data_IF_320574593475
#
_entry.id   IF_320574593475
#
_cell.length_a   1.000
_cell.length_b   1.000
_cell.length_c   1.000
_cell.angle_alpha   90.00
_cell.angle_beta   90.00
_cell.angle_gamma   90.00
#
_symmetry.space_group_name_H-M   'P 1'
#
loop_
_entity.id
_entity.type
_entity.pdbx_description
1 polymer ?
#
# COMPACT_ATOMS: atom_id res chain seq x y z
N UNK A 1 -5.44 -35.74 -3.05
CA UNK A 1 -5.52 -35.01 -2.16
C UNK A 1 -6.62 -34.42 -1.73
N UNK A 2 -6.87 -34.88 -0.33
CA UNK A 2 -8.12 -34.01 -0.28
C UNK A 2 -8.45 -32.74 0.58
N UNK A 3 -8.76 -31.94 -0.31
CA UNK A 3 -8.94 -30.40 0.46
C UNK A 3 -9.07 -30.30 1.70
N UNK A 4 -8.52 -29.60 2.63
CA UNK A 4 -8.55 -29.75 4.37
C UNK A 4 -9.12 -28.41 4.28
N UNK A 5 -10.54 -28.27 4.93
CA UNK A 5 -11.10 -27.71 5.41
C UNK A 5 -10.76 -26.41 6.35
N UNK A 6 -11.05 -25.07 6.01
CA UNK A 6 -10.65 -23.77 7.09
C UNK A 6 -10.56 -24.18 8.47
N UNK A 7 -11.22 -25.11 8.99
CA UNK A 7 -10.88 -25.42 10.51
C UNK A 7 -9.74 -26.26 10.68
N UNK A 8 -9.77 -27.07 9.46
CA UNK A 8 -8.74 -28.40 9.71
C UNK A 8 -7.29 -27.66 9.93
N UNK A 9 -7.15 -26.86 8.90
CA UNK A 9 -6.12 -25.44 8.51
C UNK A 9 -6.21 -24.42 9.91
N UNK A 10 -6.77 -24.11 10.32
CA UNK A 10 -6.74 -23.46 11.62
C UNK A 10 -6.27 -24.25 12.91
N UNK A 11 -6.69 -25.14 13.27
CA UNK A 11 -6.60 -26.04 14.41
C UNK A 11 -5.13 -26.46 14.17
N UNK A 12 -4.53 -26.76 12.56
CA UNK A 12 -3.17 -27.34 12.24
C UNK A 12 -2.30 -26.13 12.79
N UNK A 13 -2.61 -24.97 12.18
CA UNK A 13 -1.77 -23.62 12.40
C UNK A 13 -1.43 -23.74 14.23
N UNK A 14 -2.60 -23.55 14.83
CA UNK A 14 -2.84 -23.39 16.22
C UNK A 14 -1.98 -25.00 17.17
N UNK A 15 -2.08 -26.14 16.40
CA UNK A 15 -1.62 -26.77 17.02
C UNK A 15 0.60 -26.79 16.46
N UNK A 16 0.37 -26.50 15.74
CA UNK A 16 1.75 -25.66 15.03
C UNK A 16 2.50 -25.02 15.46
N UNK A 17 1.48 -23.79 16.27
CA UNK A 17 1.91 -22.51 16.93
C UNK A 17 1.26 -22.13 18.13
N UNK A 18 1.60 -23.06 19.19
CA UNK A 18 0.15 -23.18 20.33
C UNK A 18 0.62 -21.53 21.45
N UNK A 19 1.12 -20.89 21.50
CA UNK A 19 1.82 -19.67 22.50
C UNK A 19 2.32 -18.99 21.39
N UNK A 20 1.19 -18.19 20.59
CA UNK A 20 0.96 -17.07 19.82
C UNK A 20 0.65 -15.87 21.04
N UNK A 21 1.27 -14.83 20.57
CA UNK A 21 1.21 -13.65 21.17
C UNK A 21 1.09 -12.20 20.37
N UNK A 22 0.22 -11.46 20.71
CA UNK A 22 0.82 -10.13 19.72
C UNK A 22 1.93 -9.29 19.89
N UNK A 23 2.73 -9.80 21.31
CA UNK A 23 4.14 -9.43 21.47
C UNK A 23 4.92 -10.21 20.52
N UNK A 24 5.72 -9.59 19.44
CA UNK A 24 7.11 -10.33 19.16
C UNK A 24 7.60 -11.22 19.51
N UNK A 25 8.55 -10.61 20.91
CA UNK A 25 9.63 -10.92 21.35
C UNK A 25 9.06 -12.32 22.25
N UNK A 26 7.90 -12.29 22.60
CA UNK A 26 7.25 -13.28 23.61
C UNK A 26 7.28 -14.52 22.70
N UNK A 27 6.40 -14.59 21.53
CA UNK A 27 5.86 -14.96 20.30
C UNK A 27 7.53 -16.00 20.06
N UNK A 28 8.65 -15.35 19.53
CA UNK A 28 9.94 -15.87 19.24
C UNK A 28 10.67 -16.70 20.31
N UNK A 29 10.42 -16.07 21.37
CA UNK A 29 11.35 -16.63 22.72
C UNK A 29 10.22 -18.32 22.66
N UNK A 30 8.77 -18.05 22.69
CA UNK A 30 8.08 -19.65 22.96
C UNK A 30 8.29 -20.10 21.60
N UNK A 31 8.82 -19.84 20.64
CA UNK A 31 9.08 -20.74 19.22
C UNK A 31 10.24 -21.30 19.79
N UNK A 32 11.27 -20.54 20.33
CA UNK A 32 12.62 -21.37 20.60
C UNK A 32 12.66 -22.28 21.40
N UNK A 33 12.24 -21.77 22.46
CA UNK A 33 11.57 -22.91 23.86
C UNK A 33 11.16 -23.93 23.09
N UNK A 34 10.02 -24.07 22.22
CA UNK A 34 9.33 -25.35 21.79
C UNK A 34 10.66 -26.23 20.99
N UNK A 35 11.76 -25.88 20.32
CA UNK A 35 12.66 -26.18 19.84
C UNK A 35 14.11 -26.71 20.67
N UNK A 36 13.87 -26.66 22.28
CA UNK A 36 14.72 -27.01 23.00
C UNK A 36 15.74 -26.31 23.59
N UNK A 37 15.51 -24.64 23.19
CA UNK A 37 16.46 -24.05 23.75
C UNK A 37 16.35 -23.36 24.69
N UNK A 38 17.12 -23.08 25.88
CA UNK A 38 16.70 -22.31 27.43
C UNK A 38 16.48 -21.07 27.29
N UNK A 39 16.10 -20.68 28.63
CA UNK A 39 15.42 -19.67 28.31
C UNK A 39 15.61 -18.77 28.35
N UNK A 40 16.72 -18.11 28.63
CA UNK A 40 17.86 -17.05 28.17
C UNK A 40 18.37 -16.78 27.31
N UNK A 41 18.79 -17.97 26.40
CA UNK A 41 19.06 -17.86 25.01
C UNK A 41 18.02 -18.00 24.28
N UNK A 42 16.93 -18.21 24.47
CA UNK A 42 15.51 -18.05 23.66
C UNK A 42 15.34 -16.62 23.93
N UNK A 43 15.18 -15.64 25.23
CA UNK A 43 15.03 -14.38 24.87
C UNK A 43 16.55 -13.60 24.41
N UNK A 44 16.96 -14.08 24.18
CA UNK A 44 18.07 -12.92 24.05
C UNK A 44 17.79 -13.43 22.60
N UNK A 45 17.57 -14.43 21.89
CA UNK A 45 17.59 -15.06 20.58
C UNK A 45 16.35 -13.48 19.62
N UNK A 46 15.01 -13.55 20.28
CA UNK A 46 14.26 -13.49 20.27
C UNK A 46 14.53 -12.03 20.14
N UNK A 47 14.93 -11.47 21.05
CA UNK A 47 14.92 -9.64 21.20
C UNK A 47 15.89 -9.29 20.27
N UNK A 48 17.06 -10.01 20.22
CA UNK A 48 18.16 -9.27 19.03
C UNK A 48 17.11 -9.73 17.73
N UNK A 49 16.55 -10.50 18.06
CA UNK A 49 15.64 -10.46 16.07
C UNK A 49 14.62 -9.74 15.90
N UNK A 50 14.26 -8.93 16.67
CA UNK A 50 13.32 -7.80 16.74
C UNK A 50 13.87 -6.67 16.57
N UNK A 51 14.89 -6.41 17.46
CA UNK A 51 15.44 -5.27 17.33
C UNK A 51 16.29 -5.30 16.01
N UNK A 52 17.10 -5.80 15.19
CA UNK A 52 17.50 -5.66 14.15
C UNK A 52 16.68 -5.94 12.78
N UNK A 53 15.41 -6.16 13.31
CA UNK A 53 14.41 -5.57 12.36
C UNK A 53 14.31 -4.07 12.40
N UNK A 54 13.90 -4.06 13.63
CA UNK A 54 13.41 -2.22 14.20
C UNK A 54 14.63 -1.19 13.61
N UNK A 55 15.26 -1.41 13.84
CA UNK A 55 16.87 -0.42 14.12
C UNK A 55 17.36 -0.05 12.06
N UNK A 56 17.37 -1.55 11.85
CA UNK A 56 17.77 -1.79 10.00
C UNK A 56 16.55 -1.44 9.15
N UNK A 57 15.26 -1.55 9.73
CA UNK A 57 14.07 -0.91 8.81
C UNK A 57 14.60 0.95 8.37
N UNK A 58 14.62 1.00 7.41
CA UNK A 58 14.35 2.75 7.07
C UNK A 58 13.51 2.49 6.25
N UNK A 59 12.90 4.31 6.35
CA UNK A 59 11.84 4.17 5.27
C UNK A 59 12.19 5.22 4.49
N UNK A 60 11.12 5.82 3.19
CA UNK A 60 11.47 6.51 2.27
C UNK A 60 10.14 7.37 1.77
N UNK A 61 9.77 8.33 1.49
CA UNK A 61 8.76 9.14 1.59
C UNK A 61 8.64 9.48 0.18
N UNK A 62 8.17 9.91 -1.00
CA UNK A 62 7.51 10.11 -2.31
C UNK A 62 5.77 11.15 -2.04
N UNK A 63 6.15 12.09 -2.15
CA UNK A 63 5.00 12.62 -2.38
C UNK A 63 4.48 13.62 -3.84
N UNK A 64 3.50 12.96 -4.21
CA UNK A 64 3.04 13.66 -5.91
C UNK A 64 1.61 13.99 -5.54
N UNK A 65 1.53 15.42 -5.75
CA UNK A 65 0.51 16.63 -6.15
C UNK A 65 0.23 16.73 -7.32
N UNK A 66 -1.11 17.06 -8.10
CA UNK A 66 -1.95 16.92 -9.07
C UNK A 66 -3.13 17.82 -8.89
N UNK A 67 -2.98 18.76 -9.38
CA UNK A 67 -3.90 19.84 -9.65
C UNK A 67 -4.88 19.70 -10.55
N UNK A 68 -5.74 18.65 -10.13
CA UNK A 68 -7.08 18.08 -11.23
C UNK A 68 -7.94 17.59 -10.74
N UNK A 69 -9.19 17.50 -10.84
CA UNK A 69 -10.45 17.16 -10.11
C UNK A 69 -9.89 15.09 -10.15
N UNK A 70 -10.34 14.74 -8.79
CA UNK A 70 -10.17 13.44 -8.21
C UNK A 70 -10.85 12.76 -9.33
N UNK A 71 -10.12 12.22 -9.74
CA UNK A 71 -10.68 10.80 -10.47
C UNK A 71 -11.08 9.33 -9.65
N UNK A 72 -12.80 8.84 -10.05
CA UNK A 72 -13.07 7.56 -9.45
C UNK A 72 -12.82 6.30 -10.39
N UNK A 73 -12.91 5.27 -10.12
CA UNK A 73 -12.59 4.00 -10.61
C UNK A 73 -14.27 3.89 -11.86
N UNK A 74 -14.08 4.25 -13.07
CA UNK A 74 -15.56 3.51 -13.62
C UNK A 74 -16.11 2.46 -13.35
N UNK A 75 -17.34 2.33 -13.22
CA UNK A 75 -17.99 0.84 -12.91
C UNK A 75 -17.71 0.30 -14.33
N UNK A 76 -17.36 -1.37 -14.38
CA UNK A 76 -16.78 -1.84 -15.50
C UNK A 76 -17.99 -2.32 -16.48
N UNK A 77 -17.89 -1.93 -17.86
CA UNK A 77 -18.91 -2.16 -18.60
C UNK A 77 -18.63 -3.04 -19.48
N UNK A 78 -20.05 -4.16 -19.27
CA UNK A 78 -20.53 -5.55 -20.76
C UNK A 78 -20.58 -5.03 -21.84
N UNK A 79 -19.79 -5.27 -23.06
CA UNK A 79 -20.09 -4.89 -23.98
C UNK A 79 -19.18 -6.34 -25.06
N UNK A 80 -20.30 -6.81 -25.54
CA UNK A 80 -20.01 -8.26 -26.79
C UNK A 80 -19.10 -9.18 -25.84
N UNK A 81 -19.16 -9.87 -24.79
CA UNK A 81 -18.15 -10.43 -23.90
C UNK A 81 -17.08 -10.35 -23.31
N UNK A 82 -17.00 -8.45 -23.90
CA UNK A 82 -15.90 -8.26 -22.87
C UNK A 82 -16.41 -6.86 -22.00
N UNK A 83 -15.34 -6.78 -21.05
CA UNK A 83 -15.80 -6.44 -19.60
C UNK A 83 -14.64 -5.27 -20.32
N UNK A 84 -15.06 -3.94 -20.29
CA UNK A 84 -14.11 -2.77 -19.72
C UNK A 84 -14.61 -1.59 -19.15
N UNK A 85 -13.29 -0.74 -18.87
CA UNK A 85 -13.79 0.75 -17.33
C UNK A 85 -13.62 1.92 -18.43
N UNK A 86 -14.90 2.20 -18.77
CA UNK A 86 -14.35 3.57 -19.74
C UNK A 86 -13.34 4.57 -19.21
N UNK A 87 -12.70 5.38 -19.88
CA UNK A 87 -11.78 6.48 -19.66
C UNK A 87 -10.72 5.92 -18.60
N UNK A 88 -10.29 4.59 -18.06
CA UNK A 88 -9.43 3.93 -17.03
C UNK A 88 -7.56 4.60 -18.01
N UNK A 89 -8.07 3.88 -19.40
CA UNK A 89 -6.42 3.88 -20.02
C UNK A 89 -6.46 5.39 -20.62
N UNK A 90 -7.72 6.92 -20.67
CA UNK A 90 -7.05 7.99 -20.50
C UNK A 90 -6.57 8.42 -19.40
N UNK A 91 -7.04 8.23 -17.94
CA UNK A 91 -6.91 8.56 -17.03
C UNK A 91 -5.61 8.33 -16.48
N UNK A 92 -4.95 7.10 -16.53
CA UNK A 92 -3.92 6.22 -16.42
C UNK A 92 -3.04 6.39 -17.20
N UNK A 93 -3.00 7.12 -18.76
CA UNK A 93 -2.10 7.62 -19.56
C UNK A 93 -1.56 8.92 -19.11
N UNK A 94 -2.34 10.12 -18.86
CA UNK A 94 -2.34 11.17 -18.13
C UNK A 94 -1.25 11.91 -16.63
N UNK A 95 -2.32 10.00 -15.70
CA UNK A 95 -1.68 9.94 -14.80
C UNK A 95 0.10 9.61 -14.68
N UNK A 96 0.28 9.00 -15.51
CA UNK A 96 1.53 8.09 -15.75
C UNK A 96 2.42 9.62 -16.53
N UNK A 97 2.25 10.22 -17.07
CA UNK A 97 2.81 11.37 -17.52
C UNK A 97 3.41 12.48 -16.25
N UNK A 98 2.21 12.85 -15.86
CA UNK A 98 1.97 13.31 -14.43
C UNK A 98 3.39 12.94 -13.59
N UNK A 99 2.93 11.78 -13.17
CA UNK A 99 3.81 11.37 -12.11
C UNK A 99 5.32 11.00 -12.40
N UNK A 100 5.88 10.46 -14.06
CA UNK A 100 6.75 10.17 -14.45
C UNK A 100 7.67 11.75 -14.44
N UNK A 101 6.67 12.99 -14.73
CA UNK A 101 7.53 14.34 -15.03
C UNK A 101 7.99 14.56 -13.63
N UNK A 102 7.26 14.18 -12.04
CA UNK A 102 7.38 14.47 -10.89
C UNK A 102 8.90 13.83 -10.97
N UNK A 103 8.68 12.23 -11.01
CA UNK A 103 9.41 11.22 -10.14
C UNK A 103 10.54 10.52 -11.46
N UNK A 104 11.00 11.23 -12.32
CA UNK A 104 11.61 10.44 -13.44
C UNK A 104 12.88 10.00 -12.85
N UNK A 105 13.37 10.14 -11.80
CA UNK A 105 14.65 9.01 -11.19
C UNK A 105 14.50 8.01 -10.48
N UNK A 106 12.63 7.67 -9.84
CA UNK A 106 12.63 6.83 -9.16
C UNK A 106 12.21 5.12 -9.39
N UNK A 107 12.80 4.45 -9.19
CA UNK A 107 12.71 3.10 -10.04
C UNK A 107 11.29 2.63 -8.72
N UNK A 108 10.80 1.81 -9.72
CA UNK A 108 9.50 1.19 -9.10
C UNK A 108 9.62 0.42 -7.79
N UNK A 109 8.26 0.96 -6.49
CA UNK A 109 8.89 0.44 -5.27
C UNK A 109 8.40 -0.89 -5.16
N UNK A 110 8.96 -1.73 -4.69
CA UNK A 110 8.20 -2.99 -4.68
C UNK A 110 8.77 -3.58 -3.05
N UNK A 111 8.67 -2.64 -2.29
CA UNK A 111 9.02 -3.04 -0.91
C UNK A 111 7.47 -2.56 0.12
N UNK A 112 7.72 -3.50 1.16
CA UNK A 112 6.42 -3.06 1.81
C UNK A 112 6.19 -1.36 2.18
N UNK A 113 4.65 -0.81 1.82
CA UNK A 113 4.48 0.25 1.89
C UNK A 113 2.89 0.84 2.29
N UNK A 114 3.23 1.77 3.00
CA UNK A 114 1.71 2.72 3.19
C UNK A 114 1.34 3.74 2.62
N UNK A 115 0.43 3.81 2.04
CA UNK A 115 -0.25 4.94 1.23
C UNK A 115 -1.85 5.75 1.73
N UNK A 116 -1.41 7.27 1.39
CA UNK A 116 -2.23 7.90 2.21
C UNK A 116 -2.51 9.00 0.60
N UNK A 117 -3.79 9.09 0.59
CA UNK A 117 -4.31 9.87 -0.49
C UNK A 117 -5.14 10.62 0.05
N UNK A 118 -5.41 11.82 -0.58
CA UNK A 118 -5.97 13.04 -0.17
C UNK A 118 -6.61 13.81 -1.12
N UNK A 119 -7.96 13.60 -1.46
CA UNK A 119 -8.80 13.37 -2.52
C UNK A 119 -9.08 15.18 -2.26
N UNK A 120 -8.97 16.42 -2.48
CA UNK A 120 -9.87 17.73 -2.41
C UNK A 120 -10.63 17.92 -3.57
N UNK A 121 -11.42 17.51 -3.28
CA UNK A 121 -12.83 17.99 -4.31
C UNK A 121 -13.84 19.26 -4.67
N UNK A 122 -13.76 20.02 -5.66
CA UNK A 122 -14.29 20.94 -5.93
C UNK A 122 -15.21 21.48 -5.16
N UNK A 123 -15.26 22.72 -4.27
CA UNK A 123 -16.32 23.42 -3.44
C UNK A 123 -17.32 23.97 -4.18
N UNK A 124 -18.71 23.29 -3.69
CA UNK A 124 -20.17 23.58 -4.54
C UNK A 124 -20.30 25.28 -4.52
N UNK A 125 -20.52 26.07 -5.31
CA UNK A 125 -21.04 27.11 -5.66
C UNK A 125 -21.78 27.96 -4.66
N UNK A 126 -22.81 27.01 -4.25
CA UNK A 126 -23.83 27.42 -3.30
C UNK A 126 -23.55 26.80 -1.71
N UNK A 127 -21.97 26.81 -1.51
CA UNK A 127 -21.54 26.52 -0.04
C UNK A 127 -21.41 28.42 0.58
N UNK A 128 -21.76 28.46 1.53
CA UNK A 128 -21.67 30.18 2.16
C UNK A 128 -20.08 30.25 2.62
N UNK A 129 -19.73 31.51 2.12
CA UNK A 129 -19.02 32.08 2.39
C UNK A 129 -17.91 31.16 3.71
N UNK A 130 -18.93 31.66 5.28
CA UNK A 130 -18.00 31.07 6.46
C UNK A 130 -17.97 29.69 6.45
N UNK A 131 -18.64 29.08 5.66
CA UNK A 131 -18.67 27.68 5.60
C UNK A 131 -17.62 27.45 5.04
N UNK A 132 -17.46 27.96 3.68
CA UNK A 132 -15.85 27.77 2.81
C UNK A 132 -14.58 27.56 3.60
N UNK A 133 -15.22 28.80 4.50
CA UNK A 133 -13.63 28.67 5.16
C UNK A 133 -13.34 27.69 6.13
N UNK A 134 -14.29 26.90 6.85
CA UNK A 134 -14.22 25.90 7.52
C UNK A 134 -14.20 23.99 7.12
N UNK A 135 -14.71 24.43 5.60
CA UNK A 135 -14.49 23.12 4.77
C UNK A 135 -12.95 23.50 4.56
N UNK A 136 -12.18 24.60 4.21
CA UNK A 136 -10.69 24.73 3.62
C UNK A 136 -10.37 24.44 5.07
N UNK A 137 -9.92 24.77 6.38
CA UNK A 137 -9.64 24.70 7.70
C UNK A 137 -9.85 22.82 7.79
N UNK A 138 -11.07 22.18 7.37
CA UNK A 138 -11.19 20.91 7.78
C UNK A 138 -11.91 20.15 8.65
N UNK A 139 -12.68 21.68 9.31
CA UNK A 139 -13.30 21.54 10.89
C UNK A 139 -14.47 20.83 9.85
N UNK A 140 -15.31 21.04 9.13
CA UNK A 140 -16.53 20.44 8.29
C UNK A 140 -15.52 19.37 7.78
N UNK A 141 -16.68 17.84 7.53
CA UNK A 141 -16.46 16.54 7.14
C UNK A 141 -17.48 16.89 5.74
N UNK A 142 -16.81 15.85 4.71
CA UNK A 142 -18.02 16.19 3.21
C UNK A 142 -18.80 14.77 3.25
N UNK A 143 -19.65 14.75 3.04
CA UNK A 143 -20.47 13.50 2.42
C UNK A 143 -21.07 13.20 0.74
N UNK A 144 -20.20 14.09 0.06
CA UNK A 144 -20.34 14.01 -1.43
C UNK A 144 -19.56 13.15 -2.15
N UNK A 145 -19.79 12.71 -3.54
CA UNK A 145 -19.16 11.81 -4.54
C UNK A 145 -17.71 12.46 -4.78
N UNK A 146 -16.44 11.68 -5.30
CA UNK A 146 -16.58 10.40 -5.75
C UNK A 146 -16.51 9.40 -4.28
N UNK A 147 -16.86 8.36 -4.56
CA UNK A 147 -17.41 7.48 -2.77
C UNK A 147 -15.53 6.77 -2.82
N UNK A 148 -15.47 6.59 -1.30
CA UNK A 148 -14.45 6.32 -0.41
C UNK A 148 -13.50 5.53 -1.43
N UNK A 149 -14.10 4.26 -1.50
CA UNK A 149 -13.07 3.16 -1.68
C UNK A 149 -12.84 2.93 -3.31
N UNK A 150 -13.66 4.01 -4.36
CA UNK A 150 -13.49 3.82 -5.46
C UNK A 150 -12.35 5.49 -5.71
N UNK A 151 -12.13 5.83 -5.34
CA UNK A 151 -11.26 6.89 -5.21
C UNK A 151 -9.40 5.74 -4.91
N UNK A 152 -9.44 5.41 -3.50
CA UNK A 152 -8.42 4.16 -3.46
C UNK A 152 -8.20 3.59 -4.40
N UNK A 153 -9.26 2.77 -5.46
CA UNK A 153 -9.24 2.19 -6.25
C UNK A 153 -8.38 2.78 -7.30
N UNK A 154 -9.06 3.92 -7.65
CA UNK A 154 -8.11 4.09 -8.95
C UNK A 154 -7.06 4.72 -8.91
N UNK A 155 -6.49 5.46 -7.90
CA UNK A 155 -5.14 5.64 -7.62
C UNK A 155 -4.12 4.20 -7.57
N UNK A 156 -4.49 3.68 -6.32
CA UNK A 156 -3.97 2.41 -6.61
C UNK A 156 -3.43 1.47 -7.91
N UNK A 157 -4.95 2.02 -8.64
CA UNK A 157 -4.63 0.78 -10.03
C UNK A 157 -3.66 2.37 -10.91
N UNK A 158 -3.60 2.80 -10.77
CA UNK A 158 -3.05 3.86 -11.20
C UNK A 158 -1.38 4.16 -11.21
N UNK A 159 -1.00 3.77 -9.95
CA UNK A 159 0.50 3.45 -9.81
C UNK A 159 1.01 2.77 -10.31
N UNK A 160 0.38 1.58 -10.43
CA UNK A 160 0.93 0.13 -10.81
C UNK A 160 1.64 0.19 -12.41
N UNK A 161 3.45 -0.20 -12.11
CA UNK A 161 4.06 -0.38 -13.17
C UNK A 161 4.24 1.41 -13.89
N UNK A 162 4.09 2.39 -12.69
CA UNK A 162 4.14 3.79 -12.85
C UNK A 162 5.28 4.14 -11.69
N UNK A 163 4.93 3.94 -10.37
CA UNK A 163 5.48 4.23 -9.37
C UNK A 163 5.63 2.80 -8.20
N UNK A 164 4.64 2.16 -8.24
CA UNK A 164 4.88 0.30 -7.93
C UNK A 164 4.84 -0.26 -8.48
N UNK A 165 5.22 -1.60 -8.25
CA UNK A 165 5.31 -3.05 -9.06
C UNK A 165 3.66 -3.39 -9.48
N UNK A 166 2.83 -3.41 -8.04
CA UNK A 166 1.89 -3.74 -8.11
C UNK A 166 1.36 -3.16 -6.62
N UNK A 167 -0.03 -3.05 -6.20
CA UNK A 167 -0.93 -2.48 -5.34
C UNK A 167 -0.75 -3.54 -3.39
N UNK A 168 -0.63 -4.64 -4.15
CA UNK A 168 -0.42 -5.76 -3.15
C UNK A 168 0.53 -5.46 -2.25
N UNK A 169 1.77 -4.53 -2.65
CA UNK A 169 3.07 -3.92 -1.36
C UNK A 169 2.52 -2.95 -0.48
N UNK A 170 1.20 -2.63 -0.24
CA UNK A 170 0.43 -1.53 0.53
C UNK A 170 -0.24 -2.93 1.72
N UNK A 171 0.56 -2.54 2.75
CA UNK A 171 -0.02 -3.17 4.16
C UNK A 171 -0.89 -2.50 4.62
N UNK A 172 -1.15 -1.04 4.44
CA UNK A 172 -1.86 0.35 5.13
C UNK A 172 -2.25 1.20 4.18
N UNK A 173 -3.62 1.82 4.22
CA UNK A 173 -3.94 2.74 3.30
C UNK A 173 -4.53 3.79 4.59
N UNK A 174 -4.55 4.97 3.93
CA UNK A 174 -5.90 6.23 4.05
C UNK A 174 -5.73 7.08 3.26
N UNK A 175 -7.49 7.26 2.94
CA UNK A 175 -7.80 7.64 1.69
C UNK A 175 -8.75 8.56 2.78
N UNK A 176 -8.59 10.45 2.20
CA UNK A 176 -9.21 11.37 3.06
C UNK A 176 -9.96 12.18 1.67
N UNK A 177 -11.31 12.38 1.90
CA UNK A 177 -12.15 13.43 0.84
C UNK A 177 -12.09 14.80 1.97
N UNK A 178 -11.43 16.06 1.25
CA UNK A 178 -12.16 17.61 1.41
C UNK A 178 -12.60 17.61 0.49
N UNK A 179 -13.38 19.12 0.50
CA UNK A 179 -13.56 20.38 -0.29
C UNK A 179 -12.51 21.14 -0.43
N UNK A 180 -12.47 21.89 -1.35
CA UNK A 180 -11.11 22.94 -1.51
C UNK A 180 -11.42 23.41 -2.98
N UNK A 181 -11.12 25.19 -3.30
CA UNK A 181 -11.34 26.21 -3.92
C UNK A 181 -10.04 25.57 -4.74
N UNK A 182 -9.48 25.13 -4.66
CA UNK A 182 -8.27 24.33 -5.36
C UNK A 182 -8.41 22.94 -5.18
N UNK A 183 -9.04 22.45 -6.70
CA UNK A 183 -8.93 20.65 -6.68
C UNK A 183 -7.47 20.22 -7.10
N UNK A 184 -7.33 19.37 -6.23
CA UNK A 184 -6.41 18.43 -5.94
C UNK A 184 -6.26 17.53 -5.67
N UNK A 185 -5.27 15.85 -6.21
CA UNK A 185 -5.02 15.22 -5.27
C UNK A 185 -3.41 15.24 -4.80
N UNK A 186 -3.48 14.62 -3.59
CA UNK A 186 -1.72 14.36 -2.87
C UNK A 186 -2.04 13.31 -2.50
N UNK A 187 -0.50 12.29 -3.18
CA UNK A 187 -0.03 10.91 -2.83
C UNK A 187 0.76 11.20 -1.76
N UNK A 188 1.13 10.41 -0.82
CA UNK A 188 2.05 10.27 0.07
C UNK A 188 2.26 8.82 -0.04
N UNK A 189 3.39 8.22 -0.57
CA UNK A 189 4.14 6.79 -0.51
C UNK A 189 4.93 6.73 0.69
N UNK A 190 5.26 5.99 1.70
CA UNK A 190 5.72 5.41 2.56
C UNK A 190 6.39 4.63 2.34
N UNK A 191 7.85 3.84 1.92
CA UNK A 191 8.44 2.38 2.00
C UNK A 191 9.19 2.49 2.25
N UNK A 192 9.68 0.64 2.73
CA UNK A 192 10.84 0.29 3.07
C UNK A 192 11.71 0.50 1.81
N UNK A 193 12.66 0.94 2.60
CA UNK A 193 14.42 0.79 1.83
C UNK A 193 14.55 -0.59 1.47
N UNK A 194 14.28 -1.39 1.53
CA UNK A 194 14.56 -3.19 1.86
C UNK A 194 13.53 -3.97 2.32
N UNK A 195 13.69 -5.04 1.98
CA UNK A 195 13.05 -6.12 2.43
C UNK A 195 13.39 -6.58 3.77
N UNK A 196 12.75 -6.76 4.70
CA UNK A 196 13.55 -7.12 6.19
C UNK A 196 13.19 -8.65 6.21
N UNK A 197 12.20 -9.09 5.62
CA UNK A 197 11.72 -10.45 5.08
C UNK A 197 12.19 -11.46 4.16
N UNK A 198 13.02 -12.34 4.43
CA UNK A 198 13.26 -13.30 3.55
C UNK A 198 12.54 -14.09 2.38
N UNK A 199 11.36 -14.24 3.15
CA UNK A 199 10.01 -14.99 2.77
C UNK A 199 9.57 -13.56 1.85
N UNK A 200 9.08 -12.67 2.15
CA UNK A 200 8.83 -11.73 1.11
C UNK A 200 9.57 -11.46 0.10
N UNK A 201 10.59 -11.31 -0.16
CA UNK A 201 11.77 -11.17 -0.88
C UNK A 201 11.14 -12.03 -2.25
N UNK A 202 11.79 -13.12 -1.27
CA UNK A 202 11.36 -14.25 -2.28
C UNK A 202 10.68 -14.73 -3.13
N UNK A 203 9.41 -13.93 -2.50
CA UNK A 203 8.11 -14.15 -3.16
C UNK A 203 7.71 -13.00 -3.90
N UNK A 204 8.75 -11.80 -3.84
CA UNK A 204 8.34 -10.93 -4.85
C UNK A 204 9.55 -10.86 -6.01
N UNK A 205 10.72 -11.46 -5.97
CA UNK A 205 11.69 -12.09 -6.91
C UNK A 205 11.18 -12.83 -7.53
N UNK A 206 10.04 -13.80 -7.81
CA UNK A 206 9.90 -14.40 -8.12
C UNK A 206 8.64 -14.24 -9.02
N UNK A 207 7.86 -13.00 -9.53
CA UNK A 207 7.09 -13.01 -9.84
C UNK A 207 7.54 -12.41 -11.25
N UNK A 208 7.14 -12.37 -12.27
CA UNK A 208 7.22 -12.76 -13.74
C UNK A 208 7.39 -11.11 -14.13
N UNK A 209 6.33 -10.13 -13.51
CA UNK A 209 5.81 -8.35 -13.64
C UNK A 209 7.68 -8.34 -12.85
N UNK A 210 8.20 -8.60 -11.84
CA UNK A 210 9.63 -8.31 -11.44
C UNK A 210 10.95 -8.93 -11.99
N UNK A 211 11.09 -10.04 -12.24
CA UNK A 211 12.33 -10.29 -13.24
C UNK A 211 12.26 -9.60 -14.91
N UNK A 212 10.68 -9.17 -15.40
CA UNK A 212 10.88 -7.70 -16.31
C UNK A 212 11.30 -6.76 -16.13
N UNK A 213 10.95 -5.75 -15.28
CA UNK A 213 10.95 -4.57 -14.93
C UNK A 213 12.94 -4.67 -14.01
N UNK A 214 13.42 -5.79 -13.61
CA UNK A 214 14.73 -5.91 -13.37
C UNK A 214 15.62 -5.96 -14.78
N UNK A 215 15.17 -6.52 -15.03
CA UNK A 215 15.91 -6.42 -16.80
C UNK A 215 15.96 -5.40 -17.33
N UNK A 216 14.44 -4.74 -17.26
CA UNK A 216 14.21 -3.43 -18.19
C UNK A 216 15.34 -2.22 -17.02
N UNK A 217 15.47 -2.59 -16.48
CA UNK A 217 16.03 -1.55 -15.42
C UNK A 217 15.66 -0.59 -14.10
N UNK A 218 14.29 -0.95 -14.53
CA UNK A 218 13.21 -0.05 -14.07
C UNK A 218 12.97 -0.10 -12.42
N UNK A 219 13.77 -1.70 -11.46
CA UNK A 219 13.42 -1.86 -10.57
C UNK A 219 14.90 -2.35 -9.70
N UNK A 220 15.17 -2.32 -8.92
CA UNK A 220 16.18 -2.51 -7.87
C UNK A 220 15.27 -3.09 -6.65
N UNK A 221 15.99 -4.36 -6.80
CA UNK A 221 15.68 -5.19 -5.17
C UNK A 221 16.62 -4.89 -4.17
N UNK A 222 16.56 -4.50 -2.90
CA UNK A 222 16.98 -4.36 -2.13
C UNK A 222 17.03 -5.23 -0.93
N UNK A 223 17.86 -6.20 -0.26
CA UNK A 223 17.61 -7.18 0.88
C UNK A 223 18.31 -6.00 2.37
N UNK A 224 17.98 -6.33 3.26
CA UNK A 224 18.59 -6.50 4.68
C UNK A 224 19.40 -7.33 4.49
#
# INVERSE_FOLDING_TARGET
>A
MKIKSRKQKIDEYNIKYPNRYYDPEISLRNYFLSRGWNFDKALKKAKKKVDNIEINRKYESIRVVMYELPVKTDRPRAFNSHIYSPNAAANHSYFEKAVKGICKDIKLINTPAEIIINAYIEMPSRVPPDEVILFEGKVLDIIDMPDYDNIGKAYTDMLKNVLIIDDDIFHRGEINKFYSVVPRVEIVIRYQKSHDSDYVYKKIKSRKSVKAAIESGQLELMRI
#
